data_IF_303356453709
#
_entry.id   IF_303356453709
#
_cell.length_a   1.000
_cell.length_b   1.000
_cell.length_c   1.000
_cell.angle_alpha   90.00
_cell.angle_beta   90.00
_cell.angle_gamma   90.00
#
_symmetry.space_group_name_H-M   'P 1'
#
loop_
_entity.id
_entity.type
_entity.pdbx_description
1 polymer ?
#
# COMPACT_ATOMS: atom_id res chain seq x y z
N UNK A 1 26.29 -21.80 14.09
CA UNK A 1 26.32 -21.32 12.73
C UNK A 1 25.44 -20.57 12.01
N UNK A 2 25.52 -19.12 11.89
CA UNK A 2 24.89 -18.31 11.22
C UNK A 2 24.49 -18.24 9.92
N UNK A 3 23.84 -19.10 9.23
CA UNK A 3 23.72 -18.95 7.60
C UNK A 3 22.84 -18.07 7.27
N UNK A 4 21.98 -17.73 7.82
CA UNK A 4 21.07 -15.93 7.89
C UNK A 4 22.33 -15.19 7.34
N UNK A 5 23.69 -15.21 8.16
CA UNK A 5 23.90 -13.75 7.59
C UNK A 5 24.89 -13.75 6.46
N UNK A 6 24.87 -14.63 5.48
CA UNK A 6 24.74 -14.53 3.99
C UNK A 6 23.84 -14.00 3.07
N UNK A 7 22.78 -14.24 4.02
CA UNK A 7 21.75 -13.90 3.05
C UNK A 7 20.68 -12.37 2.98
N UNK A 8 20.15 -12.08 1.98
CA UNK A 8 19.85 -10.51 2.14
C UNK A 8 18.75 -10.28 2.23
N UNK A 9 18.54 -9.04 3.30
CA UNK A 9 17.44 -8.97 4.10
C UNK A 9 16.33 -9.09 2.94
N UNK A 10 14.65 -9.36 3.62
CA UNK A 10 13.62 -9.22 2.48
C UNK A 10 12.45 -8.73 3.49
N UNK A 11 11.68 -7.73 3.00
CA UNK A 11 10.65 -7.27 3.61
C UNK A 11 9.71 -7.68 3.09
N UNK A 12 8.98 -7.73 4.08
CA UNK A 12 7.35 -8.99 3.61
C UNK A 12 6.36 -8.17 4.59
N UNK A 13 5.78 -7.56 3.69
CA UNK A 13 4.31 -7.55 4.77
C UNK A 13 2.68 -7.90 4.29
N UNK A 14 1.84 -7.73 4.58
CA UNK A 14 0.67 -8.40 4.25
C UNK A 14 -0.43 -7.12 5.00
N UNK A 15 -1.52 -7.21 4.24
CA UNK A 15 -2.78 -7.00 5.35
C UNK A 15 -4.22 -7.29 4.89
N UNK A 16 -4.85 -7.14 5.34
CA UNK A 16 -6.48 -7.42 4.80
C UNK A 16 -7.36 -6.43 6.05
N UNK A 17 -8.41 -6.04 5.34
CA UNK A 17 -9.27 -4.91 5.27
C UNK A 17 -10.81 -5.29 5.11
N UNK A 18 -11.52 -4.95 5.73
CA UNK A 18 -12.92 -5.21 5.31
C UNK A 18 -13.31 -3.90 4.63
N UNK A 19 -13.73 -4.44 3.19
CA UNK A 19 -14.75 -3.25 2.24
C UNK A 19 -15.33 -2.34 3.12
N UNK A 20 -16.23 -2.92 3.62
CA UNK A 20 -17.73 -2.29 4.53
C UNK A 20 -16.87 -0.92 5.62
N UNK A 21 -15.68 -1.23 5.53
CA UNK A 21 -14.76 0.04 6.54
C UNK A 21 -14.80 1.41 5.61
N UNK A 22 -14.42 1.03 4.52
CA UNK A 22 -14.79 2.51 3.49
C UNK A 22 -16.17 2.42 3.02
N UNK A 23 -17.03 2.25 3.07
CA UNK A 23 -18.66 2.26 2.35
C UNK A 23 -19.17 3.93 2.82
N UNK A 24 -18.02 4.45 3.96
CA UNK A 24 -18.92 5.66 4.32
C UNK A 24 -17.67 6.65 3.32
N UNK A 25 -17.38 6.50 2.61
CA UNK A 25 -16.88 7.51 1.56
C UNK A 25 -17.06 8.68 1.52
N UNK A 26 -18.35 9.05 1.34
CA UNK A 26 -18.91 10.14 1.54
C UNK A 26 -19.27 10.89 2.68
N UNK A 27 -18.56 10.48 3.51
CA UNK A 27 -19.31 11.19 5.24
C UNK A 27 -17.94 12.39 5.28
N UNK A 28 -18.36 13.46 5.95
CA UNK A 28 -17.21 14.40 5.44
C UNK A 28 -16.48 13.94 6.94
N UNK A 29 -16.73 13.22 7.93
CA UNK A 29 -15.74 12.65 9.11
C UNK A 29 -14.38 11.74 7.94
N UNK A 30 -15.04 10.95 7.57
CA UNK A 30 -14.24 9.86 6.89
C UNK A 30 -13.29 10.01 5.97
N UNK A 31 -14.09 11.41 5.10
CA UNK A 31 -13.41 12.26 4.38
C UNK A 31 -12.02 13.05 4.74
N UNK A 32 -11.91 12.90 6.00
CA UNK A 32 -10.89 13.89 6.47
C UNK A 32 -9.83 12.72 6.56
N UNK A 33 -10.09 11.28 7.24
CA UNK A 33 -9.14 10.44 7.11
C UNK A 33 -8.76 10.04 5.80
N UNK A 34 -9.01 9.84 4.65
CA UNK A 34 -9.41 10.11 3.35
C UNK A 34 -8.43 10.39 2.47
N UNK A 35 -8.43 12.39 2.97
CA UNK A 35 -7.64 13.27 2.81
C UNK A 35 -6.52 13.35 3.52
N UNK A 36 -6.44 12.44 4.45
CA UNK A 36 -4.77 12.50 5.41
C UNK A 36 -3.85 11.96 4.99
N UNK A 37 -4.47 10.49 4.52
CA UNK A 37 -3.87 8.92 4.32
C UNK A 37 -3.89 8.86 2.91
N UNK A 38 -4.32 9.77 1.93
CA UNK A 38 -4.61 9.27 0.58
C UNK A 38 -3.90 10.19 -0.01
N UNK A 39 -3.27 10.12 -1.09
CA UNK A 39 -2.97 11.38 -1.85
C UNK A 39 -4.04 11.94 -3.05
N UNK A 40 -4.06 13.09 -3.72
CA UNK A 40 -4.81 13.22 -5.11
C UNK A 40 -5.64 12.18 -5.70
N UNK A 41 -4.34 12.10 -6.57
CA UNK A 41 -4.09 10.86 -7.76
C UNK A 41 -5.14 9.31 -7.23
N UNK A 42 -4.84 8.87 -5.75
CA UNK A 42 -5.06 7.49 -5.37
C UNK A 42 -6.82 7.90 -5.54
N UNK A 43 -7.34 9.08 -4.31
CA UNK A 43 -8.64 9.17 -4.70
C UNK A 43 -9.25 9.90 -5.63
N UNK A 44 -9.16 10.38 -6.45
CA UNK A 44 -9.44 10.76 -7.88
C UNK A 44 -9.64 9.54 -9.10
N UNK A 45 -8.69 8.44 -8.46
CA UNK A 45 -8.77 6.81 -9.16
C UNK A 45 -9.97 5.90 -9.06
N UNK A 46 -10.34 6.73 -7.24
CA UNK A 46 -10.49 5.62 -6.47
C UNK A 46 -12.30 5.50 -6.52
N UNK A 47 -12.85 7.16 -6.27
CA UNK A 47 -13.79 8.15 -6.26
C UNK A 47 -14.08 7.78 -7.73
N UNK A 48 -13.50 7.53 -8.74
CA UNK A 48 -14.48 7.43 -10.26
C UNK A 48 -14.95 5.63 -10.60
N UNK A 49 -14.72 5.20 -9.52
CA UNK A 49 -15.03 3.54 -9.68
C UNK A 49 -16.32 3.58 -9.15
N UNK A 50 -16.95 2.57 -10.06
CA UNK A 50 -18.46 1.95 -9.98
C UNK A 50 -18.68 1.69 -8.37
N UNK A 51 -17.86 1.41 -7.84
CA UNK A 51 -17.22 0.30 -6.50
C UNK A 51 -16.11 1.02 -5.42
N UNK A 52 -16.18 2.41 -5.41
CA UNK A 52 -15.24 2.82 -4.61
C UNK A 52 -14.89 2.59 -3.21
N UNK A 53 -15.26 1.88 -2.46
CA UNK A 53 -15.13 1.41 -1.28
C UNK A 53 -14.14 0.16 -1.67
N UNK A 54 -14.20 -0.15 -2.44
CA UNK A 54 -13.12 -1.55 -2.78
C UNK A 54 -12.31 -1.23 -3.37
N UNK A 55 -12.08 -0.20 -4.21
CA UNK A 55 -10.49 0.56 -4.90
C UNK A 55 -9.84 1.36 -3.44
N UNK A 56 -10.48 1.75 -2.35
CA UNK A 56 -10.16 2.40 -1.43
C UNK A 56 -9.48 1.57 -0.46
N UNK A 57 -9.75 0.62 0.26
CA UNK A 57 -9.86 -0.89 1.02
C UNK A 57 -8.39 -1.36 0.58
N UNK A 58 -8.25 -1.56 -0.63
CA UNK A 58 -7.53 -2.27 -1.54
C UNK A 58 -5.93 -1.45 -0.99
N UNK A 59 -6.44 -0.07 -1.61
CA UNK A 59 -5.41 0.59 -1.56
C UNK A 59 -4.48 0.71 -0.66
N UNK A 60 -5.48 1.07 0.80
CA UNK A 60 -5.60 1.20 1.94
C UNK A 60 -4.50 -0.30 2.59
N UNK A 61 -5.13 -1.24 2.20
CA UNK A 61 -4.42 -2.39 2.74
C UNK A 61 -2.79 -2.64 2.22
N UNK A 62 -2.59 -1.76 1.04
CA UNK A 62 -1.46 -2.09 0.26
C UNK A 62 -0.46 -0.90 1.09
N UNK A 63 -1.07 0.51 1.64
CA UNK A 63 0.02 1.16 2.01
C UNK A 63 -0.25 0.39 3.79
N UNK A 64 -0.75 -0.22 3.81
CA UNK A 64 0.17 -0.95 5.68
C UNK A 64 0.66 -2.39 5.16
N UNK A 65 0.63 -2.70 4.23
CA UNK A 65 1.24 -3.94 3.93
C UNK A 65 2.89 -3.22 3.41
N UNK A 66 3.02 -1.81 2.43
CA UNK A 66 4.26 -1.68 2.22
C UNK A 66 4.95 -1.19 3.86
N UNK A 67 4.01 -0.93 4.62
CA UNK A 67 4.77 0.22 5.77
C UNK A 67 5.42 -1.07 6.67
N UNK A 68 4.55 -2.18 6.58
CA UNK A 68 4.87 -3.74 7.50
C UNK A 68 6.41 -4.16 6.98
N UNK A 69 6.36 -4.10 5.20
CA UNK A 69 7.49 -4.47 5.20
C UNK A 69 8.55 -3.65 4.85
N UNK A 70 8.32 -2.29 4.70
CA UNK A 70 9.28 -1.39 5.24
C UNK A 70 10.03 -1.52 6.78
N UNK A 71 9.27 -1.37 7.40
CA UNK A 71 9.33 -1.97 9.22
C UNK A 71 10.42 -2.69 9.35
N UNK A 72 10.14 -4.01 9.09
CA UNK A 72 10.97 -5.13 8.98
C UNK A 72 12.49 -4.81 8.50
N UNK A 73 12.46 -3.73 7.77
CA UNK A 73 13.91 -3.77 7.25
C UNK A 73 14.40 -2.51 8.09
N UNK A 74 13.73 -2.14 9.40
CA UNK A 74 14.29 -1.03 9.60
C UNK A 74 14.48 0.12 9.16
N UNK A 75 13.18 0.88 7.89
CA UNK A 75 13.13 1.44 7.72
C UNK A 75 11.46 2.14 8.32
N UNK A 76 12.09 3.73 8.73
CA UNK A 76 10.84 3.88 9.79
C UNK A 76 10.53 5.53 9.13
N UNK A 77 9.30 6.14 9.78
CA UNK A 77 9.32 7.46 9.73
C UNK A 77 8.62 7.74 8.66
N UNK A 78 8.16 6.61 7.46
CA UNK A 78 7.52 6.62 5.96
C UNK A 78 6.12 6.71 6.28
N UNK A 79 5.08 7.44 5.99
CA UNK A 79 4.39 7.73 6.40
C UNK A 79 3.04 7.48 5.19
N UNK A 80 1.88 7.51 5.21
CA UNK A 80 0.99 6.61 4.45
C UNK A 80 0.66 7.47 3.07
N UNK A 81 0.78 9.05 3.07
CA UNK A 81 0.88 9.86 2.23
C UNK A 81 2.11 9.77 1.13
N UNK A 82 2.53 9.32 1.67
CA UNK A 82 4.15 9.34 0.84
C UNK A 82 3.98 8.09 0.35
N UNK A 83 3.25 6.95 0.39
CA UNK A 83 3.52 5.55 -0.15
C UNK A 83 1.85 5.36 -1.21
N UNK A 84 2.34 5.80 -2.04
CA UNK A 84 1.13 6.05 -3.35
C UNK A 84 1.32 5.03 -4.42
N UNK A 85 0.09 4.58 -4.43
CA UNK A 85 -0.26 3.57 -5.34
C UNK A 85 -1.10 4.02 -6.66
N UNK A 86 -0.12 3.25 -7.99
CA UNK A 86 -0.75 3.75 -8.55
C UNK A 86 -0.86 2.18 -9.42
N UNK A 87 -1.87 3.17 -10.84
CA UNK A 87 -1.45 1.67 -11.91
C UNK A 87 -0.66 2.05 -13.17
N UNK A 88 -0.37 1.44 -13.89
CA UNK A 88 0.51 1.46 -14.80
C UNK A 88 -0.71 1.35 -16.66
N UNK A 89 -0.16 1.19 -17.41
CA UNK A 89 -0.81 1.18 -18.86
C UNK A 89 -1.85 -0.04 -19.12
N UNK A 90 -0.85 -0.99 -18.03
CA UNK A 90 -2.23 -2.03 -18.05
C UNK A 90 -2.95 -2.74 -17.19
N UNK A 91 -2.65 -1.98 -16.20
CA UNK A 91 -3.81 -1.91 -15.10
C UNK A 91 -2.70 -2.38 -13.90
N UNK A 92 -1.74 -2.62 -13.87
CA UNK A 92 -1.19 -3.34 -12.95
C UNK A 92 -0.39 -1.93 -12.04
N UNK A 93 -0.48 -2.15 -10.86
CA UNK A 93 -0.75 -2.00 -9.41
C UNK A 93 0.85 -1.51 -9.34
N UNK A 94 1.32 -0.60 -8.61
CA UNK A 94 2.61 -0.29 -8.64
C UNK A 94 2.88 0.50 -6.87
N UNK A 95 3.69 0.61 -6.78
CA UNK A 95 4.14 1.47 -5.66
C UNK A 95 5.19 2.74 -5.53
N UNK A 96 4.66 3.95 -5.56
CA UNK A 96 5.59 5.34 -5.68
C UNK A 96 6.08 5.35 -4.51
N UNK A 97 6.96 5.34 -3.62
CA UNK A 97 7.28 6.21 -2.31
C UNK A 97 8.12 7.70 -2.76
N UNK A 98 7.36 8.44 -1.85
CA UNK A 98 7.93 9.93 -2.15
C UNK A 98 9.12 10.22 -1.00
N UNK A 99 9.94 9.42 -1.13
CA UNK A 99 11.26 9.62 0.22
C UNK A 99 12.53 9.17 -0.63
N UNK A 100 13.48 9.68 -0.45
CA UNK A 100 14.60 8.90 -0.58
C UNK A 100 15.57 7.97 0.18
N UNK A 101 14.73 7.86 1.11
CA UNK A 101 15.16 6.60 1.62
C UNK A 101 14.85 5.49 1.34
N UNK A 102 14.09 4.90 0.23
CA UNK A 102 13.95 3.81 -0.60
C UNK A 102 14.53 3.79 -2.17
N UNK A 103 15.60 4.69 -2.05
CA UNK A 103 16.47 4.72 -3.53
C UNK A 103 16.46 3.55 -4.05
N UNK A 104 16.89 2.55 -3.05
CA UNK A 104 17.50 1.57 -3.30
C UNK A 104 16.83 0.00 -3.07
N UNK A 105 15.98 0.10 -3.26
CA UNK A 105 14.44 -0.75 -3.06
C UNK A 105 13.83 -0.93 -4.38
N UNK A 106 13.75 -2.34 -3.95
CA UNK A 106 12.64 -2.84 -5.57
C UNK A 106 11.61 -3.15 -4.79
N UNK A 107 10.69 -2.54 -4.88
CA UNK A 107 9.25 -2.81 -4.29
C UNK A 107 7.92 -3.59 -5.19
N UNK A 108 7.55 -4.66 -4.54
CA UNK A 108 6.37 -5.33 -5.60
C UNK A 108 5.14 -5.35 -5.00
N UNK A 109 4.34 -4.96 -5.46
CA UNK A 109 3.05 -5.52 -4.56
C UNK A 109 1.69 -6.08 -5.78
N UNK A 110 0.75 -6.82 -4.73
CA UNK A 110 -0.22 -7.71 -5.10
C UNK A 110 -1.53 -7.43 -4.35
N UNK A 111 -2.33 -7.49 -4.94
CA UNK A 111 -3.60 -7.02 -4.35
C UNK A 111 -4.34 -7.52 -4.73
N UNK A 112 -5.26 -8.17 -3.90
CA UNK A 112 -6.41 -9.25 -4.42
C UNK A 112 -8.08 -8.72 -3.48
N UNK A 113 -9.53 -9.02 -3.64
CA UNK A 113 -10.53 -9.17 -2.75
C UNK A 113 -11.60 -9.93 -3.44
N UNK A 114 -12.38 -9.77 -2.43
CA UNK A 114 -13.52 -10.51 -2.35
C UNK A 114 -14.69 -9.45 -2.91
N UNK A 115 -16.07 -9.90 -2.34
CA UNK A 115 -17.34 -9.15 -2.25
C UNK A 115 -16.75 -8.64 -0.93
N UNK A 116 -16.19 -8.56 0.25
CA UNK A 116 -15.91 -8.48 1.85
C UNK A 116 -15.06 -8.06 1.94
N UNK A 117 -13.84 -8.33 1.57
CA UNK A 117 -12.27 -8.63 2.11
C UNK A 117 -11.45 -7.72 0.90
N UNK A 118 -10.05 -6.94 1.23
CA UNK A 118 -9.89 -6.45 0.21
C UNK A 118 -8.25 -7.03 0.96
N UNK A 119 -7.42 -7.33 0.46
CA UNK A 119 -6.50 -8.22 0.92
C UNK A 119 -4.52 -7.56 -0.19
N UNK A 120 -4.29 -7.01 0.66
CA UNK A 120 -2.43 -6.35 -0.49
C UNK A 120 -1.31 -7.51 0.10
N UNK A 121 -0.60 -7.60 -0.46
CA UNK A 121 1.06 -7.91 -0.20
C UNK A 121 1.78 -7.41 -0.52
N UNK A 122 2.83 -7.22 -0.21
CA UNK A 122 4.32 -6.39 -0.51
C UNK A 122 5.42 -7.08 0.00
N UNK A 123 6.42 -7.51 -0.96
CA UNK A 123 7.91 -7.66 -1.03
C UNK A 123 8.69 -6.66 -1.32
N UNK A 124 10.17 -6.48 -0.56
CA UNK A 124 10.77 -5.48 -0.79
C UNK A 124 12.02 -6.10 -1.02
N UNK A 125 13.08 -5.95 -1.95
CA UNK A 125 14.23 -6.46 -2.18
C UNK A 125 15.29 -5.07 -2.35
N UNK A 126 15.89 -5.22 -1.25
CA UNK A 126 17.19 -4.00 -1.58
C UNK A 126 17.77 -4.26 -2.21
N UNK A 127 18.56 -3.31 -2.77
CA UNK A 127 19.41 -3.46 -3.84
C UNK A 127 20.90 -3.53 -3.51
N UNK A 128 21.62 -4.32 -3.93
CA UNK A 128 23.20 -5.00 -3.84
C UNK A 128 24.07 -3.99 -3.61
#
# INVERSE_FOLDING_TARGET
MEVEQTMQDIGIGTDIIEIQRFENFKDWTFSAFLTKNFTRNELDYCLSKENPATHLAARFACKEAVMKALNSLNITHIFYPAIEILNNDLGVPYVRINTDKTEKLTIRISLSHSSEMALAFCIIIPES
#
